data_IF_034219924132
#
_entry.id   IF_034219924132
#
_cell.length_a   1.000
_cell.length_b   1.000
_cell.length_c   1.000
_cell.angle_alpha   90.00
_cell.angle_beta   90.00
_cell.angle_gamma   90.00
#
_symmetry.space_group_name_H-M   'P 1'
#
loop_
_entity.id
_entity.type
_entity.pdbx_description
1 polymer ?
#
# COMPACT_ATOMS: atom_id res chain seq x y z
N UNK A 1 -0.12 -11.44 17.95
CA UNK A 1 -0.04 -11.50 16.85
C UNK A 1 1.02 -10.00 16.86
N UNK A 2 2.26 -9.81 16.91
CA UNK A 2 2.89 -8.55 16.17
C UNK A 2 2.86 -8.09 14.89
N UNK A 3 2.19 -6.56 15.29
CA UNK A 3 1.92 -5.97 13.50
C UNK A 3 3.60 -5.77 13.33
N UNK A 4 3.21 -5.49 11.93
CA UNK A 4 4.95 -5.15 11.39
C UNK A 4 5.23 -3.66 11.61
N UNK A 5 5.96 -3.22 11.61
CA UNK A 5 6.46 -1.79 11.51
C UNK A 5 6.01 -1.27 10.28
N UNK A 6 5.36 -0.05 10.43
CA UNK A 6 4.97 0.62 8.90
C UNK A 6 5.53 1.86 8.55
N UNK A 7 6.45 2.10 7.46
CA UNK A 7 6.97 3.03 6.96
C UNK A 7 6.62 3.68 5.78
N UNK A 8 6.33 5.13 5.86
CA UNK A 8 5.94 6.13 4.47
C UNK A 8 6.20 6.76 3.46
N UNK A 9 6.62 6.24 2.47
CA UNK A 9 6.80 7.13 1.58
C UNK A 9 6.10 8.88 1.77
N UNK A 10 6.90 9.68 0.80
CA UNK A 10 6.37 10.85 0.90
C UNK A 10 5.10 10.84 0.26
N UNK A 11 5.36 9.75 -1.19
CA UNK A 11 4.32 9.93 -2.16
C UNK A 11 2.99 9.41 -1.78
N UNK A 12 3.06 8.19 -0.57
CA UNK A 12 1.83 7.60 0.19
C UNK A 12 1.28 8.89 0.65
N UNK A 13 2.37 9.83 1.88
CA UNK A 13 1.86 10.60 2.90
C UNK A 13 1.23 11.66 2.54
N UNK A 14 1.63 12.26 0.74
CA UNK A 14 1.10 13.17 0.09
C UNK A 14 -0.68 12.78 -0.36
N UNK A 15 -0.73 11.76 -0.67
CA UNK A 15 -1.96 10.77 -1.56
C UNK A 15 -3.18 11.13 -0.13
N UNK A 16 -2.20 10.42 0.91
CA UNK A 16 -3.65 10.52 2.43
C UNK A 16 -4.07 11.81 2.93
N UNK A 17 -2.88 13.18 2.68
CA UNK A 17 -3.25 13.98 2.99
C UNK A 17 -4.48 14.63 2.03
N UNK A 18 -4.44 14.50 0.78
CA UNK A 18 -5.70 14.92 -0.06
C UNK A 18 -6.96 14.38 0.50
N UNK A 19 -7.10 13.51 1.25
CA UNK A 19 -8.09 12.88 1.37
C UNK A 19 -9.09 13.48 2.63
N UNK A 20 -10.46 12.86 2.32
CA UNK A 20 -11.06 13.88 3.68
C UNK A 20 -10.86 12.97 4.69
N UNK A 21 -11.21 13.40 5.69
CA UNK A 21 -11.23 12.58 7.16
C UNK A 21 -12.02 10.87 7.75
N UNK A 22 -13.10 11.09 6.47
CA UNK A 22 -13.62 9.83 6.20
C UNK A 22 -12.87 8.64 5.70
N UNK A 23 -12.54 9.37 4.61
CA UNK A 23 -11.85 8.47 3.81
C UNK A 23 -10.30 8.04 4.04
N UNK A 24 -9.74 9.12 5.27
CA UNK A 24 -8.53 8.41 5.60
C UNK A 24 -8.69 7.23 6.70
N UNK A 25 -9.86 7.07 7.02
CA UNK A 25 -9.82 6.27 8.26
C UNK A 25 -9.94 4.52 7.91
N UNK A 26 -10.60 4.79 6.31
CA UNK A 26 -10.71 3.62 5.42
C UNK A 26 -9.46 3.10 5.01
N UNK A 27 -8.08 4.23 4.76
CA UNK A 27 -7.10 3.76 4.57
C UNK A 27 -6.25 3.01 5.51
N UNK A 28 -6.42 3.80 7.21
CA UNK A 28 -6.19 3.57 7.93
C UNK A 28 -6.70 1.94 8.03
N UNK A 29 -7.52 1.76 8.03
CA UNK A 29 -8.62 -0.02 8.23
C UNK A 29 -7.31 -0.67 7.16
N UNK A 30 -7.11 -0.07 5.66
CA UNK A 30 -6.46 -1.10 4.86
C UNK A 30 -5.06 -1.60 5.38
N UNK A 31 -4.17 -0.13 5.51
CA UNK A 31 -2.75 -0.53 6.24
C UNK A 31 -2.80 -1.34 7.90
N UNK A 32 -3.83 -1.07 8.52
CA UNK A 32 -3.87 -2.14 9.64
C UNK A 32 -3.89 -3.41 9.28
N UNK A 33 -4.46 -3.95 7.92
CA UNK A 33 -5.14 -5.19 7.13
C UNK A 33 -3.37 -5.74 6.41
N UNK A 34 -3.04 -4.96 6.43
CA UNK A 34 -1.69 -5.29 5.73
C UNK A 34 -0.79 -5.26 6.66
N UNK A 35 -0.44 -4.52 7.55
CA UNK A 35 0.68 -5.11 8.74
C UNK A 35 0.26 -6.40 9.54
N UNK A 36 -1.10 -6.56 9.76
CA UNK A 36 -1.06 -7.80 10.53
C UNK A 36 -1.25 -8.77 9.53
N UNK A 37 -1.26 -9.02 7.97
CA UNK A 37 -0.99 -10.21 7.33
C UNK A 37 -0.67 -9.37 5.47
N UNK A 38 0.92 -9.41 6.10
CA UNK A 38 1.62 -8.84 4.67
C UNK A 38 1.32 -9.74 3.43
N UNK A 39 0.77 -10.82 3.57
CA UNK A 39 0.42 -11.53 2.34
C UNK A 39 -1.08 -11.36 1.36
N UNK A 40 -1.57 -10.42 2.22
CA UNK A 40 -3.51 -10.06 1.82
C UNK A 40 -3.00 -9.44 0.61
N UNK A 41 -1.95 -9.03 -0.12
CA UNK A 41 -1.89 -8.13 -1.62
C UNK A 41 -1.50 -9.16 -2.19
N UNK A 42 -1.78 -8.44 -3.77
CA UNK A 42 -1.36 -9.22 -4.85
C UNK A 42 0.48 -9.01 -5.00
N UNK A 43 1.25 -10.32 -5.11
CA UNK A 43 2.51 -9.47 -5.67
C UNK A 43 2.94 -9.51 -7.02
N UNK A 44 3.40 -8.02 -7.31
CA UNK A 44 3.33 -7.65 -9.09
C UNK A 44 5.31 -8.73 -9.38
N UNK A 45 5.08 -8.74 -10.84
CA UNK A 45 5.98 -9.03 -11.43
C UNK A 45 6.11 -8.19 -12.34
N UNK A 46 7.58 -8.78 -12.94
CA UNK A 46 8.35 -7.83 -13.95
C UNK A 46 9.03 -6.56 -13.35
N UNK A 47 8.67 -5.70 -14.23
CA UNK A 47 8.83 -3.94 -13.51
C UNK A 47 8.94 -3.68 -12.13
N UNK A 48 7.69 -4.30 -11.63
CA UNK A 48 6.92 -4.50 -10.15
C UNK A 48 7.31 -5.40 -9.09
N UNK A 49 8.37 -6.54 -9.21
CA UNK A 49 8.92 -7.07 -8.94
C UNK A 49 9.25 -7.14 -7.44
N UNK A 50 8.75 -7.66 -6.64
CA UNK A 50 8.93 -7.42 -4.77
C UNK A 50 7.90 -6.18 -4.82
N UNK A 51 6.79 -5.46 -5.29
CA UNK A 51 5.98 -4.74 -5.04
C UNK A 51 4.57 -5.57 -4.59
N UNK A 52 3.59 -5.24 -3.45
CA UNK A 52 2.37 -6.10 -3.38
C UNK A 52 1.65 -5.04 -3.39
N UNK A 53 0.63 -5.22 -3.99
CA UNK A 53 -0.74 -4.39 -4.29
C UNK A 53 -1.97 -4.96 -3.58
N UNK A 54 -2.53 -4.17 -2.84
CA UNK A 54 -3.67 -4.43 -1.66
C UNK A 54 -4.90 -3.48 -2.30
N UNK A 55 -5.85 -4.20 -2.92
CA UNK A 55 -7.04 -3.63 -3.65
C UNK A 55 -8.29 -3.56 -2.50
N UNK A 56 -8.82 -2.10 -1.97
CA UNK A 56 -9.64 -1.98 -1.05
C UNK A 56 -10.75 -1.02 -1.87
N UNK A 57 -12.20 -0.78 -1.15
CA UNK A 57 -13.08 0.47 -1.55
C UNK A 57 -12.94 1.60 -1.03
N UNK A 58 -13.08 2.47 -1.39
CA UNK A 58 -13.42 4.38 -0.57
C UNK A 58 -14.48 4.26 -1.15
N UNK A 59 -16.05 4.41 -0.49
CA UNK A 59 -17.16 5.08 -1.21
C UNK A 59 -17.46 4.26 -2.76
N UNK A 60 -16.74 3.09 -2.54
CA UNK A 60 -17.51 1.80 -3.62
C UNK A 60 -16.54 2.43 -4.88
N UNK A 61 -15.53 3.09 -4.64
CA UNK A 61 -14.36 2.90 -5.83
C UNK A 61 -13.22 2.25 -5.35
N UNK A 62 -12.88 1.50 -6.21
CA UNK A 62 -11.77 0.33 -6.08
C UNK A 62 -10.58 1.74 -5.74
N UNK A 63 -9.81 1.45 -4.80
CA UNK A 63 -8.57 1.84 -4.41
C UNK A 63 -6.96 1.21 -4.27
N UNK A 64 -6.14 0.86 -4.63
CA UNK A 64 -4.97 0.71 -4.51
C UNK A 64 -3.90 0.67 -3.65
N UNK A 65 -3.42 -0.16 -3.00
CA UNK A 65 -2.31 0.34 -2.38
C UNK A 65 -1.29 -0.21 -1.99
N UNK A 66 -0.12 -0.02 -2.58
CA UNK A 66 1.32 -0.35 -3.29
C UNK A 66 2.33 -0.48 -1.41
N UNK A 67 2.89 -1.96 -1.45
CA UNK A 67 3.85 -1.81 -0.20
C UNK A 67 4.85 -2.55 -0.50
N UNK A 68 6.24 -2.74 -0.08
CA UNK A 68 6.31 -3.41 -0.08
C UNK A 68 7.43 -4.16 1.19
N UNK A 69 7.75 -5.20 1.49
CA UNK A 69 8.04 -5.63 2.76
C UNK A 69 9.92 -6.40 2.84
N UNK A 70 10.23 -5.74 4.18
CA UNK A 70 11.71 -5.15 4.90
C UNK A 70 11.68 -6.07 5.92
N UNK A 71 13.29 -7.12 5.82
CA UNK A 71 14.24 -7.33 4.91
C UNK A 71 13.54 -8.00 3.68
N UNK A 72 12.72 -8.53 4.05
CA UNK A 72 12.61 -9.53 2.30
C UNK A 72 11.14 -9.78 2.57
N UNK A 73 10.17 -10.60 1.69
CA UNK A 73 9.15 -10.95 1.64
C UNK A 73 8.95 -12.45 2.63
N UNK A 74 9.73 -12.97 2.94
CA UNK A 74 9.81 -14.19 3.98
C UNK A 74 10.03 -13.98 5.08
N UNK A 75 10.67 -13.01 5.54
CA UNK A 75 10.24 -13.17 7.10
C UNK A 75 10.39 -11.23 7.07
N UNK A 76 9.50 -10.94 6.96
CA UNK A 76 9.41 -9.42 6.90
C UNK A 76 9.25 -8.94 8.67
N UNK A 77 9.95 -7.52 8.80
CA UNK A 77 9.65 -7.01 10.05
C UNK A 77 9.10 -5.40 9.98
N UNK A 78 9.04 -5.00 8.54
CA UNK A 78 8.76 -3.48 8.43
C UNK A 78 7.76 -3.57 7.16
N UNK A 79 7.04 -2.61 6.53
CA UNK A 79 6.12 -2.64 5.35
C UNK A 79 6.49 -1.31 5.19
N UNK A 80 6.48 -0.96 4.03
CA UNK A 80 6.88 -0.17 3.28
C UNK A 80 5.61 0.76 2.57
N UNK A 81 5.01 1.54 2.57
CA UNK A 81 4.04 1.99 1.91
C UNK A 81 4.28 3.00 0.77
N UNK A 82 4.16 2.73 -0.24
CA UNK A 82 4.61 2.94 -1.44
C UNK A 82 3.65 4.37 -2.37
N UNK A 83 2.48 3.87 -2.18
CA UNK A 83 1.61 5.03 -2.99
C UNK A 83 0.66 4.43 -2.81
N UNK A 84 -0.78 5.18 -3.11
CA UNK A 84 -2.20 4.96 -2.78
C UNK A 84 -2.80 5.65 -4.38
N UNK A 85 -3.68 4.69 -4.37
CA UNK A 85 -3.95 5.65 -5.60
C UNK A 85 -5.38 4.87 -6.33
N UNK A 86 -6.51 5.15 -7.21
CA UNK A 86 -7.44 4.80 -8.06
C UNK A 86 -6.53 4.13 -9.11
N UNK A 87 -7.64 2.66 -9.88
CA UNK A 87 -6.71 2.17 -10.72
C UNK A 87 -6.43 2.95 -11.59
N UNK A 88 -7.19 4.03 -12.44
CA UNK A 88 -6.78 4.94 -14.07
C UNK A 88 -5.25 4.94 -13.76
N UNK A 89 -4.63 4.97 -13.18
CA UNK A 89 -2.75 6.02 -13.36
C UNK A 89 -2.38 5.16 -12.46
N UNK A 90 -2.87 4.04 -11.07
CA UNK A 90 -1.65 4.12 -10.47
C UNK A 90 -0.91 3.26 -10.82
N UNK A 91 -0.40 2.11 -11.92
CA UNK A 91 0.39 1.71 -11.98
C UNK A 91 1.62 2.42 -13.33
N UNK A 92 1.31 3.49 -13.36
CA UNK A 92 2.33 4.27 -14.47
C UNK A 92 2.80 4.83 -13.33
N UNK A 93 2.35 5.84 -12.28
CA UNK A 93 2.70 6.27 -11.30
C UNK A 93 4.17 5.12 -10.57
N UNK A 94 3.44 4.26 -10.28
CA UNK A 94 4.55 3.28 -9.38
C UNK A 94 5.58 2.59 -10.11
N UNK A 95 6.00 2.37 -11.46
CA UNK A 95 6.83 2.48 -12.25
C UNK A 95 7.47 3.98 -12.06
N UNK A 96 7.00 5.11 -12.24
CA UNK A 96 8.25 6.13 -12.03
C UNK A 96 9.17 5.89 -10.48
N UNK A 97 8.30 5.24 -9.49
CA UNK A 97 9.26 5.44 -8.63
C UNK A 97 10.08 4.57 -8.38
N UNK A 98 10.03 3.70 -9.04
CA UNK A 98 11.24 2.71 -9.62
C UNK A 98 12.09 2.86 -10.49
#
# INVERSE_FOLDING_TARGET
>A
MTLLEVLVTPTFAKAVKKLHAKDKTAVDKAVKAVASDPAIGDEKKGDLAGIFVYKFKINKQDILLAYQLHPTKFQPVSVLLLSLGSHENFYTELKRLN
#
